data_IF_173371566606
#
_entry.id   IF_173371566606
#
_cell.length_a   1.000
_cell.length_b   1.000
_cell.length_c   1.000
_cell.angle_alpha   90.00
_cell.angle_beta   90.00
_cell.angle_gamma   90.00
#
_symmetry.space_group_name_H-M   'P 1'
#
loop_
_entity.id
_entity.type
_entity.pdbx_description
1 polymer ?
#
# COMPACT_ATOMS: atom_id res chain seq x y z
N UNK A 1 4.31 16.72 46.48
CA UNK A 1 5.62 16.52 45.72
C UNK A 1 5.87 16.65 44.51
N UNK A 2 5.63 17.81 43.66
CA UNK A 2 5.48 17.50 42.16
C UNK A 2 6.94 17.34 41.24
N UNK A 3 6.67 16.33 40.47
CA UNK A 3 7.82 15.76 39.77
C UNK A 3 7.58 16.19 38.56
N UNK A 4 7.94 17.36 37.53
CA UNK A 4 7.99 17.90 36.57
C UNK A 4 9.30 16.97 35.93
N UNK A 5 8.87 15.83 34.96
CA UNK A 5 9.76 15.63 33.96
C UNK A 5 9.55 16.35 32.81
N UNK A 6 10.54 16.89 33.17
CA UNK A 6 11.22 17.75 31.51
C UNK A 6 11.85 16.70 30.36
N UNK A 7 11.14 16.53 29.64
CA UNK A 7 11.37 15.74 28.26
C UNK A 7 12.46 17.11 27.39
N UNK A 8 13.82 16.92 27.23
CA UNK A 8 14.51 17.26 26.22
C UNK A 8 14.48 16.46 24.82
N UNK A 9 13.31 16.78 23.92
CA UNK A 9 13.51 16.10 22.50
C UNK A 9 14.41 16.59 21.75
N UNK A 10 15.61 15.58 21.55
CA UNK A 10 16.49 16.15 20.40
C UNK A 10 15.94 15.68 19.30
N UNK A 11 15.45 16.74 18.63
CA UNK A 11 14.68 16.56 16.70
C UNK A 11 16.39 16.26 16.11
N UNK A 12 15.75 14.68 15.58
CA UNK A 12 16.79 14.25 14.81
C UNK A 12 16.11 14.73 13.32
N UNK A 13 15.84 15.67 12.87
CA UNK A 13 15.58 15.79 11.51
C UNK A 13 16.05 14.64 10.33
N UNK A 14 15.32 13.42 10.29
CA UNK A 14 15.74 12.82 8.92
C UNK A 14 15.31 13.43 7.79
N UNK A 15 16.24 13.50 6.67
CA UNK A 15 15.78 13.96 5.20
C UNK A 15 14.86 13.04 4.78
N UNK A 16 13.42 13.61 4.66
CA UNK A 16 13.00 13.25 3.92
C UNK A 16 13.46 13.18 2.18
N UNK A 17 13.43 11.47 1.44
CA UNK A 17 14.65 10.92 0.40
C UNK A 17 13.61 11.60 -0.75
N UNK A 18 13.44 12.81 -1.42
CA UNK A 18 12.67 12.73 -2.37
C UNK A 18 13.03 11.92 -3.61
N UNK A 19 12.45 10.96 -4.19
CA UNK A 19 12.52 9.83 -5.07
C UNK A 19 12.00 9.90 -6.18
N UNK A 20 11.74 10.57 -6.72
CA UNK A 20 11.17 10.93 -8.48
C UNK A 20 12.02 12.03 -8.55
N UNK A 21 12.43 12.00 -9.68
CA UNK A 21 13.69 12.47 -11.15
C UNK A 21 14.91 12.87 -10.89
N UNK A 22 15.15 12.65 -12.10
CA UNK A 22 16.70 12.63 -11.90
C UNK A 22 17.11 14.01 -13.03
N UNK A 23 16.77 14.97 -12.60
CA UNK A 23 17.04 15.77 -13.86
C UNK A 23 17.15 17.57 -12.55
N UNK A 24 17.35 17.38 -11.05
CA UNK A 24 17.95 18.92 -10.67
C UNK A 24 18.96 18.95 -9.73
N UNK A 25 19.64 19.48 -10.35
CA UNK A 25 20.88 19.98 -9.29
C UNK A 25 20.66 19.54 -7.82
N UNK A 26 21.62 18.84 -7.58
CA UNK A 26 22.52 19.05 -6.05
C UNK A 26 22.05 20.22 -5.74
N UNK A 27 21.19 20.78 -4.99
CA UNK A 27 20.71 21.79 -4.10
C UNK A 27 21.39 21.37 -2.76
N UNK A 28 22.39 22.59 -1.80
CA UNK A 28 22.91 22.78 -0.44
C UNK A 28 22.05 21.94 0.34
N UNK A 29 22.39 21.17 1.03
CA UNK A 29 22.54 19.94 1.79
C UNK A 29 21.82 20.03 3.15
N UNK A 30 21.61 21.73 3.25
CA UNK A 30 21.32 21.93 5.06
C UNK A 30 19.78 23.13 5.03
N UNK A 31 18.72 22.25 4.29
CA UNK A 31 17.53 22.82 4.32
C UNK A 31 16.58 22.36 5.07
N UNK A 32 16.45 22.36 6.01
CA UNK A 32 15.68 21.02 6.46
C UNK A 32 14.24 21.16 5.85
N UNK A 33 13.63 19.83 5.23
CA UNK A 33 12.81 19.64 4.56
C UNK A 33 11.82 20.62 5.22
N UNK A 34 10.94 21.12 4.27
CA UNK A 34 9.53 21.84 4.63
C UNK A 34 8.34 21.01 5.35
N UNK A 35 7.52 21.43 6.46
CA UNK A 35 6.67 20.39 7.64
C UNK A 35 6.05 20.35 6.65
N UNK A 36 5.58 19.18 6.75
CA UNK A 36 4.07 18.63 6.03
C UNK A 36 3.06 19.44 6.55
N UNK A 37 2.01 20.01 5.54
CA UNK A 37 1.12 20.94 6.80
C UNK A 37 -0.58 19.72 6.01
N UNK A 38 -1.39 20.50 6.49
CA UNK A 38 -2.74 20.09 6.00
C UNK A 38 -3.41 20.45 4.75
N UNK A 39 -2.72 21.51 4.39
CA UNK A 39 -2.72 22.05 2.69
C UNK A 39 -2.41 20.79 1.94
N UNK A 40 -0.94 20.33 2.56
CA UNK A 40 -0.43 19.65 1.04
C UNK A 40 -1.63 18.67 0.97
N UNK A 41 -2.33 17.63 1.92
CA UNK A 41 -2.92 16.99 2.47
C UNK A 41 -4.24 16.81 0.80
N UNK A 42 -4.56 18.54 0.90
CA UNK A 42 -5.57 19.00 0.59
C UNK A 42 -5.71 18.33 -0.66
N UNK A 43 -7.11 17.35 -1.41
CA UNK A 43 -7.45 16.99 -2.53
C UNK A 43 -7.78 15.83 -2.43
N UNK A 44 -8.26 15.44 -4.16
CA UNK A 44 -8.86 14.09 -4.55
C UNK A 44 -7.44 13.28 -4.46
N UNK A 45 -7.88 11.87 -3.86
CA UNK A 45 -6.59 10.79 -3.77
C UNK A 45 -7.31 9.80 -4.25
N UNK A 46 -6.82 9.00 -4.70
CA UNK A 46 -7.35 7.48 -5.24
C UNK A 46 -6.67 6.46 -5.74
N UNK A 47 -6.86 5.20 -5.34
CA UNK A 47 -5.95 4.05 -6.03
C UNK A 47 -6.77 3.24 -6.99
N UNK A 48 -6.43 2.18 -7.70
CA UNK A 48 -7.53 1.07 -8.00
C UNK A 48 -6.48 -0.20 -8.36
N UNK A 49 -6.69 -0.84 -7.55
CA UNK A 49 -6.00 -2.26 -7.95
C UNK A 49 -6.69 -3.71 -8.52
N UNK A 50 -6.28 -4.12 -9.30
CA UNK A 50 -6.75 -5.48 -9.83
C UNK A 50 -5.81 -6.66 -9.19
N UNK A 51 -6.45 -7.30 -8.56
CA UNK A 51 -6.30 -8.71 -8.09
C UNK A 51 -6.21 -9.92 -8.86
N UNK A 52 -5.88 -11.29 -8.33
CA UNK A 52 -6.63 -11.98 -9.52
C UNK A 52 -8.12 -12.71 -9.36
N UNK A 53 -8.79 -11.94 -7.99
CA UNK A 53 -10.04 -12.46 -7.43
C UNK A 53 -10.87 -11.36 -7.62
N UNK A 54 -10.30 -9.87 -7.85
CA UNK A 54 -11.36 -8.84 -7.65
C UNK A 54 -10.79 -7.71 -7.69
N UNK A 55 -11.69 -6.60 -8.29
CA UNK A 55 -11.15 -5.13 -8.42
C UNK A 55 -11.69 -4.29 -7.03
N UNK A 56 -10.29 -3.86 -6.33
CA UNK A 56 -10.82 -2.97 -5.21
C UNK A 56 -10.20 -1.61 -5.71
N UNK A 57 -10.98 -0.59 -5.54
CA UNK A 57 -10.74 1.09 -5.83
C UNK A 57 -11.32 1.94 -4.23
N UNK A 58 -10.19 2.91 -3.97
CA UNK A 58 -10.13 3.28 -2.98
C UNK A 58 -10.00 4.88 -3.20
N UNK A 59 -10.86 5.74 -2.55
CA UNK A 59 -10.75 7.41 -2.74
C UNK A 59 -10.55 8.59 -1.77
N UNK A 60 -9.70 8.60 -1.24
CA UNK A 60 -9.80 10.13 -0.12
C UNK A 60 -10.83 11.20 -1.04
N UNK A 61 -11.18 12.00 -0.26
CA UNK A 61 -11.14 13.18 -0.74
C UNK A 61 -11.07 14.08 0.82
N UNK A 62 -10.24 14.74 0.58
CA UNK A 62 -9.43 15.52 1.91
C UNK A 62 -9.37 17.02 1.79
N UNK A 63 -9.83 17.99 2.62
CA UNK A 63 -10.30 18.94 2.76
C UNK A 63 -9.33 20.09 3.25
N UNK A 64 -8.86 21.40 3.49
CA UNK A 64 -7.66 22.02 3.93
C UNK A 64 -8.00 22.15 5.10
N UNK A 65 -9.02 22.02 5.72
CA UNK A 65 -9.29 22.10 7.51
C UNK A 65 -9.11 20.36 7.76
N UNK A 66 -8.39 19.44 7.10
CA UNK A 66 -8.10 18.43 7.42
C UNK A 66 -9.34 17.29 7.23
N UNK A 67 -10.68 17.55 7.35
CA UNK A 67 -11.75 16.62 7.48
C UNK A 67 -11.63 16.16 5.92
N UNK A 68 -12.24 14.96 6.47
CA UNK A 68 -11.95 13.93 4.89
C UNK A 68 -13.11 12.91 4.81
N UNK A 69 -13.47 12.90 3.66
CA UNK A 69 -14.54 11.14 3.74
C UNK A 69 -13.50 10.46 2.41
N UNK A 70 -13.60 8.85 3.05
CA UNK A 70 -12.95 7.94 2.17
C UNK A 70 -14.13 7.14 1.83
N UNK A 71 -13.69 5.96 0.84
CA UNK A 71 -14.47 5.38 0.06
C UNK A 71 -13.38 3.98 -0.59
N UNK A 72 -14.26 2.53 -0.33
CA UNK A 72 -13.28 1.62 -0.64
C UNK A 72 -14.62 0.85 -1.34
N UNK A 73 -14.03 0.28 -1.96
CA UNK A 73 -14.97 -0.51 -3.09
C UNK A 73 -14.40 -1.61 -3.53
N UNK A 74 -14.94 -2.76 -2.86
CA UNK A 74 -14.83 -3.90 -3.41
C UNK A 74 -15.28 -4.70 -4.53
N UNK A 75 -15.08 -5.22 -5.73
CA UNK A 75 -15.91 -5.80 -6.71
C UNK A 75 -14.95 -6.98 -7.34
N UNK A 76 -15.48 -8.28 -6.53
CA UNK A 76 -15.09 -9.63 -6.85
C UNK A 76 -15.62 -9.87 -8.49
N UNK A 77 -14.66 -10.68 -8.90
CA UNK A 77 -14.94 -11.33 -10.11
C UNK A 77 -15.84 -12.36 -9.98
N UNK A 78 -17.07 -12.11 -10.93
CA UNK A 78 -18.01 -13.25 -11.32
C UNK A 78 -17.65 -14.97 -11.23
N UNK A 79 -17.87 -15.79 -10.17
CA UNK A 79 -17.55 -16.88 -10.27
C UNK A 79 -19.08 -17.94 -10.65
N UNK A 80 -18.43 -18.85 -11.44
CA UNK A 80 -19.18 -19.78 -11.60
C UNK A 80 -19.01 -21.17 -10.18
N UNK A 81 -20.68 -20.65 -10.21
CA UNK A 81 -20.83 -21.83 -9.50
C UNK A 81 -21.52 -22.75 -7.81
N UNK A 82 -20.08 -21.75 -7.06
CA UNK A 82 -20.25 -22.22 -5.45
C UNK A 82 -20.04 -20.93 -4.46
N UNK A 83 -19.50 -20.05 -5.06
CA UNK A 83 -19.50 -18.71 -3.72
C UNK A 83 -19.54 -17.67 -4.05
N UNK A 84 -20.63 -16.62 -4.25
CA UNK A 84 -21.06 -15.22 -4.29
C UNK A 84 -20.80 -14.90 -2.77
N UNK A 85 -18.87 -13.97 -3.51
CA UNK A 85 -18.52 -13.00 -2.68
C UNK A 85 -19.36 -11.85 -2.94
N UNK A 86 -20.04 -11.10 -2.59
CA UNK A 86 -21.03 -9.80 -2.00
C UNK A 86 -19.86 -9.01 -2.63
N UNK A 87 -20.65 -8.02 -3.44
CA UNK A 87 -19.80 -6.43 -4.04
C UNK A 87 -20.15 -5.82 -2.26
N UNK A 88 -18.94 -5.12 -2.22
CA UNK A 88 -18.41 -4.44 -0.93
C UNK A 88 -18.44 -3.10 -1.03
N UNK A 89 -18.80 -2.37 -0.08
CA UNK A 89 -18.66 -0.75 -0.19
C UNK A 89 -18.63 -0.38 1.36
N UNK A 90 -17.23 0.37 1.78
CA UNK A 90 -17.02 0.52 2.67
C UNK A 90 -16.99 1.90 3.15
N UNK A 91 -17.33 3.25 3.60
CA UNK A 91 -17.21 4.40 3.50
C UNK A 91 -17.04 4.96 5.39
N UNK A 92 -15.78 5.33 5.33
CA UNK A 92 -15.87 6.27 6.28
C UNK A 92 -15.37 7.83 6.40
N UNK A 93 -15.47 8.56 7.92
CA UNK A 93 -15.74 10.50 7.48
C UNK A 93 -14.69 10.79 9.10
N UNK A 94 -13.84 11.26 8.59
CA UNK A 94 -13.52 11.68 9.97
C UNK A 94 -12.30 12.99 9.49
N UNK A 95 -11.41 13.39 10.72
CA UNK A 95 -10.60 14.42 10.66
C UNK A 95 -9.07 14.20 10.79
N UNK A 96 -8.46 14.99 9.68
CA UNK A 96 -6.78 15.02 10.29
C UNK A 96 -6.44 15.89 10.67
N UNK A 97 -5.39 15.61 11.68
CA UNK A 97 -4.98 16.83 12.81
C UNK A 97 -5.31 17.06 14.17
N UNK A 98 -4.29 17.86 14.98
CA UNK A 98 -3.27 18.19 14.78
C UNK A 98 -1.78 17.21 14.21
N UNK A 99 -0.68 17.80 13.48
CA UNK A 99 0.39 17.51 13.57
C UNK A 99 1.24 17.11 15.25
N UNK A 100 1.27 15.98 15.84
CA UNK A 100 2.03 16.09 16.97
C UNK A 100 3.24 16.23 16.97
N UNK A 101 4.36 16.08 15.96
CA UNK A 101 5.31 15.63 15.54
C UNK A 101 5.97 15.70 14.35
N UNK A 102 6.67 16.56 13.36
CA UNK A 102 7.29 15.84 12.43
C UNK A 102 6.17 15.63 11.32
N UNK A 103 5.75 14.99 11.00
CA UNK A 103 4.87 14.09 10.05
C UNK A 103 3.75 13.07 10.81
N UNK A 104 4.32 12.97 11.90
CA UNK A 104 3.10 12.43 12.42
C UNK A 104 1.76 13.04 12.64
N UNK A 105 1.10 12.72 12.41
CA UNK A 105 -0.55 13.16 12.35
C UNK A 105 -1.77 12.63 13.28
N UNK A 106 -2.19 13.00 13.75
CA UNK A 106 -4.00 12.72 14.39
C UNK A 106 -4.63 12.29 13.41
N UNK A 107 -5.29 10.80 13.50
CA UNK A 107 -6.72 11.07 12.51
C UNK A 107 -7.50 10.65 13.60
N UNK A 108 -8.91 11.25 13.54
CA UNK A 108 -10.31 10.79 14.39
C UNK A 108 -11.19 10.74 13.23
N UNK A 109 -11.46 9.20 13.35
CA UNK A 109 -12.83 8.54 12.62
C UNK A 109 -14.00 8.76 13.69
N UNK A 110 -15.04 9.75 13.04
CA UNK A 110 -15.86 9.99 13.63
C UNK A 110 -17.27 9.01 13.20
N UNK A 111 -17.37 8.48 11.85
CA UNK A 111 -18.33 7.72 11.02
C UNK A 111 -17.39 6.66 10.28
N UNK A 112 -18.27 5.90 9.91
CA UNK A 112 -17.74 4.48 9.61
C UNK A 112 -19.21 3.71 9.20
N UNK A 113 -19.17 3.23 8.02
CA UNK A 113 -20.00 2.42 7.54
C UNK A 113 -19.82 1.58 7.07
N UNK A 114 -20.51 0.42 6.43
CA UNK A 114 -20.81 -0.56 5.27
C UNK A 114 -21.78 -1.35 4.55
N UNK A 115 -21.74 -1.36 3.59
CA UNK A 115 -22.95 -2.27 2.65
C UNK A 115 -22.39 -3.19 1.89
N UNK A 116 -23.47 -3.89 1.56
CA UNK A 116 -23.15 -5.22 0.90
C UNK A 116 -24.00 -5.39 -0.14
N UNK A 117 -24.08 -6.44 -0.95
CA UNK A 117 -25.41 -6.90 -2.78
C UNK A 117 -24.15 -7.69 -2.93
N UNK A 118 -25.21 -8.90 -3.43
CA UNK A 118 -24.89 -9.72 -4.85
C UNK A 118 -24.38 -9.42 -5.77
N UNK A 119 -25.20 -8.54 -6.48
CA UNK A 119 -25.43 -7.88 -7.91
C UNK A 119 -24.52 -6.17 -8.15
N UNK A 120 -23.80 -5.95 -8.46
CA UNK A 120 -23.21 -4.86 -8.17
C UNK A 120 -24.25 -3.58 -8.64
N UNK A 121 -25.07 -4.19 -9.46
CA UNK A 121 -26.29 -2.82 -9.47
C UNK A 121 -27.46 -2.92 -8.21
N UNK A 122 -27.01 -3.75 -7.23
CA UNK A 122 -28.44 -3.49 -5.97
C UNK A 122 -27.30 -2.87 -5.40
N UNK A 123 -25.93 -2.47 -5.52
CA UNK A 123 -25.08 -1.99 -3.91
C UNK A 123 -25.55 -0.74 -3.65
N UNK A 124 -26.21 0.32 -4.94
CA UNK A 124 -26.57 1.81 -4.37
C UNK A 124 -27.91 1.48 -3.73
N UNK A 125 -28.91 0.30 -3.51
CA UNK A 125 -30.31 0.05 -3.13
C UNK A 125 -29.69 -0.66 -1.61
N UNK A 126 -28.66 -1.31 -1.39
CA UNK A 126 -28.25 -1.95 -0.34
C UNK A 126 -28.42 -0.86 0.95
N UNK A 127 -28.64 -1.49 1.84
CA UNK A 127 -28.56 -0.77 3.43
C UNK A 127 -27.05 -0.74 3.78
N UNK A 128 -27.24 0.67 4.18
CA UNK A 128 -26.08 0.76 5.68
C UNK A 128 -25.94 0.41 6.40
N UNK A 129 -24.99 -0.15 6.98
CA UNK A 129 -24.99 -0.84 8.43
C UNK A 129 -23.54 0.02 9.16
N UNK A 130 -24.12 1.00 10.23
CA UNK A 130 -22.72 1.40 11.07
C UNK A 130 -21.90 0.48 11.73
N UNK A 131 -20.43 0.79 11.71
CA UNK A 131 -19.33 0.20 11.77
C UNK A 131 -19.09 0.93 13.35
N UNK A 132 -19.61 0.37 14.25
CA UNK A 132 -19.02 1.46 15.86
C UNK A 132 -17.55 1.34 15.97
N UNK A 133 -16.99 0.15 15.97
CA UNK A 133 -15.93 -0.62 16.35
C UNK A 133 -14.66 0.48 15.58
N UNK A 134 -15.31 0.90 13.99
CA UNK A 134 -13.88 1.49 13.19
C UNK A 134 -14.44 2.89 13.67
N UNK A 135 -14.87 3.44 14.51
CA UNK A 135 -15.39 4.76 15.08
C UNK A 135 -13.59 5.12 16.08
N UNK A 136 -12.60 5.26 16.30
CA UNK A 136 -11.52 5.66 16.62
C UNK A 136 -10.81 6.99 16.12
N UNK A 137 -9.87 7.27 17.29
CA UNK A 137 -8.99 8.13 17.44
C UNK A 137 -7.28 7.08 17.00
N UNK A 138 -6.41 7.33 15.87
CA UNK A 138 -5.06 6.94 16.34
C UNK A 138 -4.60 8.24 15.59
N UNK A 139 -2.97 7.27 15.27
CA UNK A 139 -1.50 8.27 15.10
C UNK A 139 -0.92 7.49 14.44
N UNK A 140 -0.71 8.69 13.21
CA UNK A 140 -0.20 7.62 11.01
C UNK A 140 1.25 8.60 11.23
N UNK A 141 1.94 8.17 10.73
CA UNK A 141 2.96 8.74 10.18
C UNK A 141 2.97 9.18 8.72
N UNK A 142 3.03 10.54 7.94
CA UNK A 142 2.46 10.60 6.52
C UNK A 142 3.56 10.65 5.71
N UNK A 143 3.70 10.91 4.24
CA UNK A 143 4.68 11.02 3.48
C UNK A 143 4.26 11.42 2.04
N UNK A 144 4.87 11.53 1.32
CA UNK A 144 4.75 12.15 -0.21
C UNK A 144 6.54 11.18 -0.74
N UNK A 145 5.97 10.27 -0.88
CA UNK A 145 7.29 9.42 -1.78
C UNK A 145 7.67 10.01 -3.55
N UNK A 146 6.49 10.81 -3.70
CA UNK A 146 6.45 11.13 -5.23
C UNK A 146 6.12 12.57 -4.90
N UNK A 147 6.96 13.66 -4.52
CA UNK A 147 6.46 15.08 -5.14
C UNK A 147 5.18 15.51 -4.23
N UNK A 148 4.24 14.97 -3.36
CA UNK A 148 3.05 15.51 -3.40
C UNK A 148 2.03 14.69 -4.22
N UNK A 149 2.50 14.04 -5.71
CA UNK A 149 1.71 13.30 -6.13
C UNK A 149 1.11 11.81 -5.89
N UNK A 150 1.81 11.17 -4.80
CA UNK A 150 1.83 9.71 -3.89
C UNK A 150 1.70 10.33 -2.69
N UNK A 151 0.47 10.26 -1.71
CA UNK A 151 0.06 10.16 -0.14
C UNK A 151 0.28 9.02 -0.06
N UNK A 152 1.24 9.17 1.02
CA UNK A 152 1.63 7.46 1.83
C UNK A 152 1.48 7.84 3.53
N UNK A 153 0.44 6.24 3.88
CA UNK A 153 0.30 6.51 5.07
C UNK A 153 0.73 5.21 6.01
N UNK A 154 1.61 5.28 7.01
CA UNK A 154 1.93 4.34 7.65
C UNK A 154 1.94 4.27 8.94
N UNK A 155 1.28 2.91 9.21
CA UNK A 155 0.54 2.33 10.52
C UNK A 155 1.72 1.46 10.87
N UNK A 156 1.98 1.70 12.44
CA UNK A 156 2.91 0.89 13.15
C UNK A 156 2.42 -0.21 14.39
N UNK A 157 3.15 -0.72 14.25
CA UNK A 157 3.06 -1.87 15.75
C UNK A 157 3.34 -1.14 16.85
N UNK A 158 1.95 -0.86 17.59
CA UNK A 158 1.91 0.10 18.83
C UNK A 158 1.89 1.35 18.40
N UNK A 159 2.43 2.58 19.22
CA UNK A 159 2.56 3.95 19.31
C UNK A 159 3.32 4.36 18.69
N UNK A 160 3.21 4.82 17.33
CA UNK A 160 3.64 5.77 16.40
C UNK A 160 4.61 6.57 16.81
N UNK A 161 5.89 6.66 16.59
CA UNK A 161 6.83 7.61 16.83
C UNK A 161 7.27 7.51 15.24
N UNK A 162 8.55 9.26 15.47
CA UNK A 162 9.37 9.47 14.48
C UNK A 162 10.31 8.16 13.29
N UNK A 163 10.55 7.82 14.92
CA UNK A 163 11.58 7.14 14.60
C UNK A 163 11.06 5.11 14.20
N UNK A 164 9.71 5.15 14.92
CA UNK A 164 9.44 3.77 14.45
C UNK A 164 9.69 3.10 13.24
N UNK A 165 9.87 1.71 12.80
CA UNK A 165 10.81 1.05 12.31
C UNK A 165 9.53 -0.24 11.59
N UNK A 166 8.80 -0.58 13.01
CA UNK A 166 8.35 -2.01 12.49
C UNK A 166 6.28 -1.31 12.19
N UNK A 167 6.84 -1.09 10.93
CA UNK A 167 5.96 -0.85 9.95
C UNK A 167 4.87 -1.79 10.23
N UNK A 168 3.38 -1.45 10.15
CA UNK A 168 2.29 -2.44 10.31
C UNK A 168 1.72 -2.59 9.36
N UNK A 169 1.68 -1.64 8.24
CA UNK A 169 0.22 -1.24 7.43
C UNK A 169 1.23 -0.01 6.37
N UNK A 170 1.13 -0.01 5.18
CA UNK A 170 1.41 1.01 4.34
C UNK A 170 0.11 1.40 3.05
N UNK A 171 -0.40 2.30 3.05
CA UNK A 171 -1.86 2.79 2.31
C UNK A 171 -1.14 3.97 1.24
N UNK A 172 -1.48 3.53 0.00
CA UNK A 172 -0.96 4.48 -1.20
C UNK A 172 -1.88 5.24 -1.94
N UNK A 173 -2.06 6.10 -2.18
CA UNK A 173 -2.94 7.34 -2.87
C UNK A 173 -2.35 7.98 -3.92
N UNK A 174 -2.73 7.91 -5.24
CA UNK A 174 -2.50 8.68 -5.91
C UNK A 174 -3.52 10.14 -6.12
N UNK A 175 -2.38 11.34 -6.21
CA UNK A 175 -2.87 12.72 -6.26
C UNK A 175 -4.33 12.75 -7.48
N UNK A 176 -5.59 12.73 -7.95
CA UNK A 176 -5.93 12.90 -8.91
C UNK A 176 -5.66 13.85 -10.34
N UNK A 177 -5.41 13.53 -11.40
CA UNK A 177 -4.86 14.29 -12.52
C UNK A 177 -3.14 14.80 -12.14
N UNK A 178 -2.37 13.71 -11.63
CA UNK A 178 -1.15 14.22 -11.30
C UNK A 178 -0.68 13.49 -12.61
N UNK A 179 0.83 14.39 -12.90
CA UNK A 179 1.47 13.95 -14.18
C UNK A 179 2.44 13.85 -14.71
N UNK A 180 3.54 13.81 -12.62
CA UNK A 180 5.19 13.52 -12.69
C UNK A 180 4.84 12.53 -11.87
N UNK A 181 4.02 11.26 -12.31
CA UNK A 181 4.44 10.09 -11.62
C UNK A 181 5.49 8.84 -12.39
N UNK A 182 6.25 7.97 -11.31
CA UNK A 182 7.32 7.32 -11.95
C UNK A 182 6.77 6.88 -12.70
N UNK A 183 7.52 5.86 -13.90
CA UNK A 183 7.51 4.93 -15.43
C UNK A 183 8.87 4.49 -15.09
N UNK A 184 9.61 4.66 -14.84
CA UNK A 184 11.13 4.27 -15.22
C UNK A 184 11.38 2.78 -14.65
N UNK A 185 11.11 2.07 -15.46
CA UNK A 185 11.56 0.39 -15.43
C UNK A 185 12.68 0.21 -14.89
N UNK A 186 13.79 1.61 -14.87
CA UNK A 186 15.40 1.17 -14.74
C UNK A 186 15.48 1.06 -12.72
N UNK A 187 14.47 1.67 -12.38
CA UNK A 187 14.63 1.70 -11.02
C UNK A 187 13.49 0.77 -10.22
N UNK A 188 13.13 -0.03 -10.91
CA UNK A 188 12.44 -1.81 -10.28
C UNK A 188 13.97 -2.45 -10.43
N UNK A 189 14.40 -2.78 -11.67
CA UNK A 189 15.65 -3.88 -10.93
C UNK A 189 16.61 -4.29 -10.12
N UNK A 190 16.16 -5.57 -10.05
CA UNK A 190 16.82 -5.96 -8.78
C UNK A 190 15.36 -7.53 -8.28
N UNK A 191 15.84 -7.68 -6.93
CA UNK A 191 15.11 -8.29 -5.85
C UNK A 191 14.81 -7.48 -4.52
N UNK A 192 13.47 -7.31 -3.98
CA UNK A 192 12.71 -6.31 -2.95
C UNK A 192 12.53 -7.21 -2.24
N UNK A 193 12.92 -7.25 -0.98
CA UNK A 193 12.03 -7.88 0.53
C UNK A 193 11.38 -6.89 1.25
N UNK A 194 10.55 -7.52 1.65
CA UNK A 194 9.17 -6.75 2.69
C UNK A 194 9.69 -8.05 3.82
N UNK A 195 9.58 -7.62 5.20
CA UNK A 195 9.76 -8.62 6.10
C UNK A 195 8.83 -8.24 7.17
N UNK A 196 8.81 -8.85 7.66
CA UNK A 196 7.95 -9.01 9.40
C UNK A 196 9.07 -8.37 10.61
N UNK A 197 8.84 -7.87 11.32
CA UNK A 197 9.22 -7.62 12.80
C UNK A 197 10.51 -8.44 12.97
N UNK A 198 10.16 -9.95 13.13
CA UNK A 198 10.98 -11.53 12.93
C UNK A 198 12.28 -10.99 11.75
N UNK A 199 12.21 -10.21 11.27
CA UNK A 199 12.80 -10.05 10.20
C UNK A 199 12.52 -12.23 9.08
N UNK A 200 11.39 -12.63 9.12
CA UNK A 200 10.67 -12.90 8.17
C UNK A 200 10.38 -12.42 7.00
N UNK A 201 10.76 -12.92 5.83
CA UNK A 201 10.03 -12.06 4.58
C UNK A 201 8.73 -12.51 4.31
N UNK A 202 7.84 -11.69 4.20
CA UNK A 202 6.37 -11.88 4.07
C UNK A 202 6.25 -11.98 2.59
N UNK A 203 7.04 -11.00 2.17
CA UNK A 203 6.69 -10.66 0.52
C UNK A 203 7.98 -10.50 -0.24
N UNK A 204 7.98 -10.81 -1.52
CA UNK A 204 9.56 -10.28 -2.34
C UNK A 204 8.70 -9.96 -3.65
N UNK A 205 9.29 -9.25 -4.41
CA UNK A 205 9.58 -9.19 -5.79
C UNK A 205 10.93 -9.34 -6.55
N UNK A 206 11.05 -9.47 -7.74
CA UNK A 206 11.93 -10.13 -8.54
C UNK A 206 12.00 -8.93 -9.93
N UNK A 207 12.48 -8.43 -10.52
CA UNK A 207 12.35 -7.62 -11.32
C UNK A 207 13.39 -8.18 -12.57
N UNK A 208 13.64 -8.18 -13.31
CA UNK A 208 14.84 -8.54 -14.53
C UNK A 208 13.98 -8.67 -15.80
N UNK A 209 14.63 -7.57 -16.79
CA UNK A 209 14.16 -6.95 -17.88
C UNK A 209 12.64 -6.87 -17.82
N UNK A 210 12.22 -7.13 -18.66
CA UNK A 210 10.58 -7.09 -18.87
C UNK A 210 9.42 -8.11 -17.96
N UNK A 211 10.54 -9.24 -16.79
CA UNK A 211 9.63 -9.91 -16.39
C UNK A 211 9.79 -9.80 -14.80
N UNK A 212 8.63 -9.60 -14.00
CA UNK A 212 8.54 -10.02 -12.69
C UNK A 212 8.28 -11.15 -11.88
N UNK A 213 8.85 -11.40 -10.95
CA UNK A 213 8.67 -12.57 -10.07
C UNK A 213 8.06 -12.07 -8.61
N UNK A 214 6.90 -12.41 -8.14
CA UNK A 214 5.90 -12.14 -7.00
C UNK A 214 5.74 -13.38 -6.01
N UNK A 215 6.56 -13.06 -5.03
CA UNK A 215 6.02 -14.33 -3.87
C UNK A 215 5.30 -13.76 -2.93
N UNK A 216 4.26 -14.52 -2.70
CA UNK A 216 3.40 -14.21 -1.65
C UNK A 216 3.43 -15.00 -0.50
N UNK A 217 3.89 -14.24 0.63
CA UNK A 217 4.39 -15.74 1.95
C UNK A 217 3.01 -15.69 2.49
N UNK A 218 1.85 -14.92 2.29
CA UNK A 218 0.88 -15.46 3.35
C UNK A 218 -0.49 -17.09 2.66
N UNK A 219 0.06 -16.30 1.02
CA UNK A 219 -0.63 -18.03 0.34
C UNK A 219 0.44 -18.91 0.00
N UNK A 220 1.86 -18.65 0.52
CA UNK A 220 2.82 -19.54 -0.02
C UNK A 220 2.71 -19.70 -1.68
N UNK A 221 2.45 -18.49 -2.80
CA UNK A 221 2.15 -18.92 -3.80
C UNK A 221 3.82 -17.60 -4.24
N UNK A 222 3.90 -18.36 -5.69
CA UNK A 222 4.86 -17.34 -6.67
C UNK A 222 3.94 -17.28 -7.96
N UNK A 223 3.98 -16.10 -8.26
CA UNK A 223 3.55 -16.08 -9.54
C UNK A 223 4.67 -15.01 -10.56
N UNK A 224 4.74 -15.09 -12.12
CA UNK A 224 5.25 -14.83 -12.84
C UNK A 224 5.11 -14.32 -14.01
N UNK A 225 5.43 -13.37 -14.55
CA UNK A 225 4.65 -12.72 -15.96
C UNK A 225 5.60 -11.79 -16.41
N UNK A 226 5.27 -11.24 -17.97
CA UNK A 226 5.72 -10.03 -17.94
C UNK A 226 4.93 -8.82 -17.74
N UNK A 227 5.50 -7.58 -17.19
CA UNK A 227 5.11 -6.22 -16.65
C UNK A 227 5.38 -5.21 -17.49
N UNK A 228 4.11 -4.30 -17.55
CA UNK A 228 4.32 -2.53 -17.53
C UNK A 228 4.65 -2.23 -16.50
N UNK A 229 5.61 -0.99 -16.22
CA UNK A 229 5.21 0.36 -15.52
C UNK A 229 5.15 1.41 -16.25
N UNK A 230 3.87 1.97 -15.04
CA UNK A 230 3.53 3.11 -16.09
C UNK A 230 2.68 4.07 -14.52
N UNK A 231 3.33 5.15 -14.53
CA UNK A 231 2.18 5.73 -13.58
C UNK A 231 2.27 5.43 -11.85
N UNK A 232 3.37 4.93 -11.66
CA UNK A 232 3.51 4.45 -10.01
C UNK A 232 2.96 2.86 -10.28
N UNK A 233 2.41 2.21 -11.66
CA UNK A 233 1.85 0.94 -11.32
C UNK A 233 3.04 0.04 -12.38
N UNK A 234 2.60 -1.01 -11.20
CA UNK A 234 3.05 -2.55 -12.16
C UNK A 234 1.75 -3.05 -12.58
N UNK A 235 1.93 -3.31 -13.88
CA UNK A 235 0.69 -4.47 -14.15
C UNK A 235 1.20 -5.75 -15.07
N UNK A 236 1.32 -6.61 -14.40
CA UNK A 236 1.49 -8.17 -15.13
C UNK A 236 0.00 -8.45 -16.07
N UNK A 237 0.01 -8.87 -16.83
CA UNK A 237 -0.85 -9.12 -17.71
C UNK A 237 -1.01 -10.82 -17.52
N UNK A 238 -0.76 -11.83 -18.29
CA UNK A 238 -0.87 -12.94 -18.58
C UNK A 238 0.17 -13.23 -17.27
N UNK A 239 -0.14 -14.22 -16.63
CA UNK A 239 1.12 -14.72 -15.67
C UNK A 239 0.42 -16.36 -15.18
N UNK A 240 1.23 -16.85 -14.86
CA UNK A 240 1.71 -18.37 -14.19
C UNK A 240 2.43 -18.23 -12.98
N UNK A 241 1.33 -19.08 -12.40
CA UNK A 241 1.02 -19.10 -10.89
C UNK A 241 2.06 -20.57 -10.51
N UNK A 242 3.01 -20.32 -9.26
CA UNK A 242 3.39 -21.90 -8.50
C UNK A 242 2.72 -22.05 -7.45
N UNK A 243 2.99 -22.81 -6.71
CA UNK A 243 3.06 -23.17 -5.48
C UNK A 243 3.96 -24.43 -5.03
N UNK A 244 4.26 -24.52 -3.68
CA UNK A 244 4.90 -25.48 -3.16
C UNK A 244 4.36 -26.45 -2.30
N UNK A 245 5.04 -27.36 -2.54
CA UNK A 245 4.28 -28.91 -1.58
C UNK A 245 4.87 -28.65 -0.28
N UNK A 246 3.71 -28.95 0.81
CA UNK A 246 4.35 -28.94 2.06
C UNK A 246 4.04 -27.39 2.64
N UNK A 247 3.81 -26.48 1.78
CA UNK A 247 3.58 -25.24 2.35
C UNK A 247 4.78 -24.24 2.71
N UNK A 248 4.61 -23.37 3.36
CA UNK A 248 5.53 -22.65 4.34
C UNK A 248 6.45 -23.24 4.44
N UNK A 249 6.54 -24.14 4.97
CA UNK A 249 7.92 -25.03 5.85
C UNK A 249 8.99 -25.43 4.77
N UNK A 250 8.64 -25.71 3.36
CA UNK A 250 9.42 -25.61 2.51
C UNK A 250 9.94 -24.22 1.16
N UNK A 251 9.54 -23.22 2.19
CA UNK A 251 9.74 -22.61 1.38
C UNK A 251 11.70 -21.71 2.13
N UNK A 252 12.94 -21.50 1.13
CA UNK A 252 13.69 -21.02 1.20
C UNK A 252 13.73 -19.58 2.26
N UNK A 253 13.96 -19.65 3.40
CA UNK A 253 13.88 -18.28 4.00
C UNK A 253 14.45 -17.40 3.99
N UNK A 254 16.35 -17.89 3.33
CA UNK A 254 16.72 -16.57 3.12
C UNK A 254 16.46 -16.08 1.03
N UNK A 255 15.77 -16.69 0.28
CA UNK A 255 15.31 -16.31 -0.40
C UNK A 255 14.57 -17.48 -1.37
N UNK A 256 13.33 -16.67 -1.12
CA UNK A 256 11.65 -17.44 -1.84
C UNK A 256 12.06 -17.83 -2.85
N UNK A 257 12.31 -16.96 -3.76
CA UNK A 257 12.75 -17.23 -5.34
C UNK A 257 13.55 -18.93 -5.86
N UNK A 258 14.39 -18.94 -4.66
CA UNK A 258 15.19 -20.40 -5.02
C UNK A 258 14.91 -21.54 -4.32
N UNK A 259 13.28 -22.04 -3.80
CA UNK A 259 12.60 -22.59 -3.44
C UNK A 259 12.04 -23.61 -4.93
N UNK A 260 11.72 -24.62 -4.44
CA UNK A 260 11.37 -25.82 -5.32
C UNK A 260 9.90 -25.87 -5.61
N UNK A 261 9.50 -24.78 -6.79
CA UNK A 261 8.55 -24.36 -6.82
C UNK A 261 7.84 -25.21 -8.26
N UNK A 262 6.53 -25.58 -8.03
CA UNK A 262 5.74 -26.61 -8.76
C UNK A 262 4.65 -25.92 -9.04
N UNK A 263 4.47 -26.42 -10.78
CA UNK A 263 3.59 -25.18 -11.36
C UNK A 263 1.97 -25.59 -11.04
N UNK A 264 0.82 -24.48 -10.58
CA UNK A 264 -0.02 -24.68 -9.56
C UNK A 264 -1.18 -25.60 -10.60
N UNK A 265 -0.94 -26.92 -11.19
CA UNK A 265 -1.91 -27.43 -11.64
C UNK A 265 -3.28 -28.02 -11.38
N UNK A 266 -3.88 -27.75 -9.86
CA UNK A 266 -5.02 -28.11 -9.59
C UNK A 266 -5.31 -27.44 -8.83
N UNK A 267 -5.22 -26.26 -8.74
CA UNK A 267 -5.61 -25.13 -7.73
C UNK A 267 -6.76 -24.55 -8.53
N UNK A 268 -7.96 -24.42 -8.11
CA UNK A 268 -8.98 -23.89 -8.57
C UNK A 268 -8.59 -22.20 -8.94
N UNK A 269 -7.72 -21.96 -10.11
CA UNK A 269 -7.71 -20.55 -10.09
C UNK A 269 -8.35 -20.02 -10.91
N UNK A 270 -9.38 -19.64 -10.07
CA UNK A 270 -10.38 -18.62 -11.09
C UNK A 270 -9.37 -17.47 -11.74
N UNK A 271 -9.57 -17.38 -12.96
CA UNK A 271 -9.32 -16.43 -14.07
C UNK A 271 -8.14 -15.41 -14.30
N UNK A 272 -7.17 -16.09 -13.02
CA UNK A 272 -5.80 -15.63 -12.75
C UNK A 272 -5.13 -15.05 -14.42
N UNK A 273 -5.68 -15.93 -15.22
CA UNK A 273 -4.70 -15.65 -16.47
C UNK A 273 -4.94 -14.41 -17.33
N UNK A 274 -6.38 -14.46 -17.16
CA UNK A 274 -6.98 -13.15 -17.96
C UNK A 274 -7.36 -12.17 -17.79
N UNK A 275 -7.09 -11.74 -16.32
CA UNK A 275 -7.33 -10.82 -15.37
C UNK A 275 -6.08 -9.81 -15.45
N UNK A 276 -5.09 -10.36 -15.09
CA UNK A 276 -4.07 -9.77 -14.87
C UNK A 276 -4.23 -9.72 -13.26
N UNK A 277 -2.37 -8.93 -12.80
CA UNK A 277 -2.53 -8.13 -11.71
C UNK A 277 -2.00 -6.82 -11.82
N UNK A 278 -2.53 -6.11 -10.74
CA UNK A 278 -1.93 -4.67 -10.88
C UNK A 278 -1.38 -4.13 -9.37
N UNK A 279 -0.38 -3.25 -9.55
CA UNK A 279 -0.54 -3.12 -7.92
C UNK A 279 0.30 -2.07 -8.08
N UNK A 280 0.53 -0.69 -6.85
CA UNK A 280 1.65 0.25 -6.64
C UNK A 280 2.43 0.12 -6.66
N UNK A 281 3.99 0.38 -7.09
CA UNK A 281 4.94 0.27 -6.67
C UNK A 281 6.07 1.85 -6.72
N UNK A 282 5.91 2.21 -5.82
CA UNK A 282 6.74 3.83 -5.33
C UNK A 282 8.50 3.08 -5.34
N UNK A 283 9.24 3.50 -6.21
CA UNK A 283 10.52 2.64 -5.79
C UNK A 283 12.10 3.86 -5.66
N UNK A 284 12.62 4.11 -4.47
CA UNK A 284 13.95 4.76 -5.08
C UNK A 284 15.06 3.80 -5.19
N UNK A 285 16.14 4.79 -5.20
CA UNK A 285 17.24 3.36 -5.09
C UNK A 285 17.58 1.94 -4.09
N UNK A 286 16.73 2.20 -2.60
CA UNK A 286 16.94 1.29 -1.33
C UNK A 286 15.90 0.74 -1.09
N UNK A 287 14.75 1.79 -1.25
CA UNK A 287 13.73 1.26 -0.54
C UNK A 287 11.87 1.47 -1.36
N UNK A 288 11.42 0.98 -1.36
CA UNK A 288 9.91 1.02 -2.11
C UNK A 288 8.72 0.83 -1.47
N UNK A 289 7.60 1.49 -1.67
CA UNK A 289 6.61 1.47 -1.00
C UNK A 289 5.17 0.80 -2.00
N UNK A 290 4.46 -0.50 -1.52
CA UNK A 290 3.62 -0.68 -2.40
C UNK A 290 2.17 -1.31 -1.79
N UNK A 291 1.35 -1.29 -2.13
CA UNK A 291 -0.05 -1.90 -2.24
C UNK A 291 -0.18 -2.63 -3.17
N UNK A 292 -0.69 -4.22 -2.17
CA UNK A 292 -0.64 -5.39 -3.09
C UNK A 292 -2.00 -6.08 -2.20
N UNK A 293 -2.68 -6.14 -2.80
CA UNK A 293 -4.23 -7.32 -2.22
C UNK A 293 -4.78 -6.77 -1.24
N UNK A 294 -4.52 -5.68 -0.95
CA UNK A 294 -4.91 -4.66 -0.15
C UNK A 294 -4.22 -4.30 1.31
N UNK A 295 -2.65 -4.73 1.35
CA UNK A 295 -2.41 -5.04 1.82
C UNK A 295 -1.43 -3.81 1.59
N UNK A 296 -0.58 -3.28 2.62
CA UNK A 296 0.65 -2.37 1.85
C UNK A 296 2.03 -2.82 2.78
N UNK A 297 3.45 -2.50 1.75
CA UNK A 297 4.42 -3.20 2.23
C UNK A 297 5.96 -2.57 1.69
N UNK A 298 6.24 -1.99 3.09
CA UNK A 298 7.96 -1.22 2.57
C UNK A 298 8.74 -2.53 2.56
N UNK A 299 9.54 -2.13 1.11
CA UNK A 299 10.54 -3.25 0.56
C UNK A 299 11.98 -2.22 0.58
N UNK A 300 13.02 -3.13 0.99
CA UNK A 300 14.46 -2.75 1.03
C UNK A 300 14.92 -3.61 -0.31
N UNK A 301 15.56 -2.51 -1.13
CA UNK A 301 16.46 -3.46 -2.39
C UNK A 301 17.39 -4.34 -1.72
N UNK A 302 17.46 -5.65 -2.30
CA UNK A 302 18.71 -6.61 -2.07
C UNK A 302 20.28 -5.38 -2.70
#
# INVERSE_FOLDING_TARGET
MDIKRTFACAIIAMPLLVACNNDDKIGDDNQPAAAITLQDLAGDWNITLVTPYEISSETYFINPDGSYQYSYIYSPYEKEEDEYKPFYEYRDEGKYGPFVIGNLIVEDITMARERYALLVDDIEQARWDTIPENIFTDTTRISFPCQGSVLCFEYFYGPATLTSQDVERVYLYFKKGATNLPSDKSLLQGTWYSKDKDGVITMALRFSGDNVEIYDGALVRLYKGAYTYKDGIVSVGQNEMFAIDGGINNINAADPFDSQWQTAQSLNVYNFQEKGISFAFIANDKTAYTLFFDQGYLFNKQ
#
